data_IF_317104191862
#
_entry.id   IF_317104191862
#
_cell.length_a   1.000
_cell.length_b   1.000
_cell.length_c   1.000
_cell.angle_alpha   90.00
_cell.angle_beta   90.00
_cell.angle_gamma   90.00
#
_symmetry.space_group_name_H-M   'P 1'
#
loop_
_entity.id
_entity.type
_entity.pdbx_description
1 polymer ?
#
# COMPACT_ATOMS: atom_id res chain seq x y z
N UNK A 1 -24.34 -30.52 6.97
CA UNK A 1 -24.45 -29.21 6.28
C UNK A 1 -23.35 -29.07 5.62
N UNK A 2 -23.46 -29.37 4.73
CA UNK A 2 -22.41 -29.74 3.33
C UNK A 2 -20.95 -28.65 3.13
N UNK A 3 -19.94 -28.71 3.71
CA UNK A 3 -18.65 -28.18 3.60
C UNK A 3 -17.84 -28.22 1.95
N UNK A 4 -18.50 -29.11 1.12
CA UNK A 4 -18.15 -29.27 -0.66
C UNK A 4 -18.84 -28.27 -1.48
N UNK A 5 -19.98 -27.78 -0.59
CA UNK A 5 -20.78 -26.49 -1.43
C UNK A 5 -20.35 -25.10 -1.04
N UNK A 6 -19.60 -24.92 0.48
CA UNK A 6 -18.73 -24.05 0.42
C UNK A 6 -17.89 -23.43 -0.28
N UNK A 7 -16.64 -25.13 -0.14
CA UNK A 7 -15.29 -24.97 -1.20
C UNK A 7 -15.37 -23.69 -2.90
N UNK A 8 -16.90 -23.71 -3.04
CA UNK A 8 -17.07 -23.46 -4.63
C UNK A 8 -17.23 -21.96 -4.75
N UNK A 9 -17.70 -21.63 -3.68
CA UNK A 9 -18.02 -20.24 -3.69
C UNK A 9 -16.67 -18.85 -3.70
N UNK A 10 -15.62 -19.56 -2.57
CA UNK A 10 -14.57 -18.50 -2.54
C UNK A 10 -13.17 -18.63 -3.52
N UNK A 11 -13.87 -19.00 -4.81
CA UNK A 11 -12.67 -18.99 -5.72
C UNK A 11 -12.78 -17.66 -6.49
N UNK A 12 -11.89 -16.76 -6.27
CA UNK A 12 -11.67 -15.67 -7.11
C UNK A 12 -11.51 -16.17 -8.58
N UNK A 13 -11.85 -15.77 -9.56
CA UNK A 13 -11.68 -15.66 -10.74
C UNK A 13 -10.62 -14.87 -11.47
N UNK A 14 -9.81 -14.97 -12.28
CA UNK A 14 -9.02 -14.39 -12.67
C UNK A 14 -9.30 -12.83 -12.92
N UNK A 15 -10.27 -12.75 -13.73
CA UNK A 15 -10.52 -10.96 -13.94
C UNK A 15 -10.43 -10.17 -12.36
N UNK A 16 -11.16 -10.76 -11.50
CA UNK A 16 -11.10 -10.39 -10.13
C UNK A 16 -9.76 -10.41 -9.44
N UNK A 17 -8.82 -11.39 -9.70
CA UNK A 17 -7.28 -11.56 -9.46
C UNK A 17 -6.44 -10.45 -9.99
N UNK A 18 -6.40 -10.32 -11.16
CA UNK A 18 -6.40 -8.85 -11.72
C UNK A 18 -6.73 -7.41 -11.14
N UNK A 19 -7.72 -7.62 -11.42
CA UNK A 19 -8.59 -5.89 -10.96
C UNK A 19 -7.62 -5.81 -9.39
N UNK A 20 -7.73 -6.43 -8.68
CA UNK A 20 -7.26 -6.80 -6.96
C UNK A 20 -5.93 -5.95 -7.69
N UNK A 21 -4.45 -6.83 -7.99
CA UNK A 21 -3.55 -6.51 -8.46
C UNK A 21 -3.37 -5.16 -8.70
N UNK A 22 -4.41 -4.87 -9.99
CA UNK A 22 -4.69 -3.24 -10.80
C UNK A 22 -5.17 -2.42 -9.42
N UNK A 23 -5.63 -2.32 -8.61
CA UNK A 23 -6.07 -1.36 -7.89
C UNK A 23 -5.45 -1.50 -6.71
N UNK A 24 -4.79 -2.12 -6.29
CA UNK A 24 -3.32 -2.24 -5.60
C UNK A 24 -1.79 -1.43 -5.67
N UNK A 25 -1.98 -1.19 -7.31
CA UNK A 25 -0.61 -1.01 -7.85
C UNK A 25 -1.09 0.90 -8.05
N UNK A 26 -2.04 1.14 -7.95
CA UNK A 26 -2.73 2.50 -8.31
C UNK A 26 -3.23 3.51 -6.67
N UNK A 27 -2.04 3.93 -6.80
CA UNK A 27 -1.81 5.15 -5.50
C UNK A 27 -1.34 6.01 -5.51
N UNK A 28 -1.07 6.79 -4.48
CA UNK A 28 -0.44 8.16 -4.45
C UNK A 28 0.96 8.54 -5.26
N UNK A 29 1.83 7.63 -5.14
CA UNK A 29 3.04 7.24 -5.75
C UNK A 29 2.66 7.63 -7.57
N UNK A 30 1.84 6.89 -8.22
CA UNK A 30 1.35 7.13 -9.43
C UNK A 30 1.38 8.14 -10.02
N UNK A 31 0.36 9.06 -9.10
CA UNK A 31 0.17 10.74 -9.59
C UNK A 31 1.83 11.66 -9.06
N UNK A 32 2.13 12.01 -7.51
CA UNK A 32 3.08 12.46 -7.40
C UNK A 32 4.43 12.02 -8.40
N UNK A 33 4.65 11.11 -8.11
CA UNK A 33 5.91 10.41 -9.05
C UNK A 33 5.65 10.48 -10.41
N UNK A 34 4.70 10.66 -10.98
CA UNK A 34 4.79 11.14 -12.51
C UNK A 34 4.90 12.57 -12.63
N UNK A 35 4.43 13.09 -11.84
CA UNK A 35 4.17 14.63 -11.69
C UNK A 35 5.98 14.75 -11.23
N UNK A 36 6.30 14.81 -10.83
CA UNK A 36 7.91 14.78 -10.08
C UNK A 36 8.49 14.37 -10.93
N UNK A 37 8.40 13.54 -11.83
CA UNK A 37 9.56 13.06 -12.64
C UNK A 37 9.37 13.81 -13.76
N UNK A 38 8.28 14.58 -14.47
CA UNK A 38 8.40 15.39 -15.29
C UNK A 38 8.17 16.74 -15.11
N UNK A 39 8.43 17.36 -14.03
CA UNK A 39 8.88 18.33 -13.39
C UNK A 39 10.25 18.91 -13.62
N UNK A 40 11.29 17.23 -13.12
CA UNK A 40 12.68 17.61 -13.29
C UNK A 40 13.40 17.20 -14.68
N UNK A 41 12.49 16.15 -15.35
CA UNK A 41 13.31 15.61 -16.76
C UNK A 41 12.09 16.40 -18.24
N UNK A 42 10.80 16.80 -17.74
CA UNK A 42 10.04 17.31 -18.97
C UNK A 42 9.77 16.41 -19.44
N UNK A 43 9.50 16.91 -20.75
CA UNK A 43 8.90 15.07 -21.75
C UNK A 43 10.08 14.43 -21.54
N UNK A 44 11.25 14.28 -21.67
CA UNK A 44 12.15 13.06 -21.30
C UNK A 44 12.08 12.13 -20.31
N UNK A 45 10.81 12.64 -19.34
CA UNK A 45 10.15 11.53 -18.31
C UNK A 45 9.97 10.15 -18.75
N UNK A 46 9.38 9.86 -20.23
CA UNK A 46 9.08 8.72 -20.45
C UNK A 46 10.05 8.10 -20.64
N UNK A 47 11.19 8.20 -20.53
CA UNK A 47 12.62 7.28 -20.95
C UNK A 47 13.11 6.71 -19.13
N UNK A 48 12.33 6.93 -18.44
CA UNK A 48 12.62 6.81 -17.07
C UNK A 48 11.47 5.63 -16.70
N UNK A 49 10.36 6.07 -17.30
CA UNK A 49 9.18 5.29 -17.59
C UNK A 49 9.66 3.41 -18.55
N UNK A 50 9.82 4.02 -18.99
CA UNK A 50 10.58 2.57 -20.09
C UNK A 50 11.48 1.72 -19.59
N UNK A 51 12.36 2.20 -18.46
CA UNK A 51 13.14 1.82 -17.63
C UNK A 51 12.64 1.49 -16.81
N UNK A 52 11.86 2.13 -15.69
CA UNK A 52 10.51 1.46 -14.56
C UNK A 52 10.36 0.35 -15.22
N UNK A 53 9.58 0.17 -16.12
CA UNK A 53 9.08 -0.91 -16.81
C UNK A 53 9.72 -1.83 -16.87
N UNK A 54 11.22 -2.07 -17.46
CA UNK A 54 12.24 -3.08 -18.10
C UNK A 54 12.49 -3.73 -16.22
N UNK A 55 13.07 -2.57 -15.58
CA UNK A 55 13.54 -3.30 -14.05
C UNK A 55 12.53 -4.10 -13.33
N UNK A 56 11.25 -3.25 -12.95
CA UNK A 56 10.38 -4.01 -12.38
C UNK A 56 9.85 -5.36 -13.10
N UNK A 57 9.67 -5.41 -14.59
CA UNK A 57 9.36 -6.69 -15.12
C UNK A 57 10.41 -7.90 -15.10
N UNK A 58 11.47 -7.73 -14.76
CA UNK A 58 12.06 -8.43 -14.69
C UNK A 58 12.15 -8.98 -13.09
N UNK A 59 11.92 -8.25 -12.09
CA UNK A 59 11.16 -8.81 -10.75
C UNK A 59 10.13 -9.31 -11.15
N UNK A 60 9.01 -8.78 -11.45
CA UNK A 60 7.80 -9.88 -11.43
C UNK A 60 7.86 -10.78 -12.47
N UNK A 61 8.90 -11.10 -13.60
CA UNK A 61 8.96 -12.81 -13.94
C UNK A 61 9.57 -13.45 -12.92
N UNK A 62 10.53 -13.12 -11.91
CA UNK A 62 11.17 -14.16 -11.15
C UNK A 62 10.21 -14.60 -10.27
N UNK A 63 9.21 -13.52 -9.31
CA UNK A 63 8.05 -13.95 -8.70
C UNK A 63 7.06 -15.02 -9.78
N UNK A 64 7.00 -14.24 -10.74
CA UNK A 64 5.70 -15.27 -11.42
C UNK A 64 6.38 -17.08 -10.98
N UNK A 65 8.08 -17.08 -12.03
CA UNK A 65 8.68 -18.90 -11.49
C UNK A 65 7.96 -18.88 -10.35
N UNK A 66 8.32 -18.26 -9.57
CA UNK A 66 8.56 -19.08 -7.88
C UNK A 66 7.14 -18.83 -7.23
N UNK A 67 6.26 -18.06 -7.91
CA UNK A 67 4.28 -18.64 -7.14
C UNK A 67 4.06 -19.39 -8.00
N UNK A 68 4.70 -19.60 -9.00
CA UNK A 68 4.50 -20.73 -9.59
C UNK A 68 4.59 -22.08 -8.78
N UNK A 69 5.64 -21.98 -8.95
CA UNK A 69 6.67 -23.50 -8.01
C UNK A 69 5.92 -23.68 -6.88
N UNK A 70 5.37 -22.43 -5.52
CA UNK A 70 5.33 -22.74 -4.53
C UNK A 70 3.51 -21.73 -4.49
N UNK A 71 2.96 -22.77 -4.65
CA UNK A 71 1.49 -22.01 -4.43
C UNK A 71 1.14 -21.96 -3.01
N UNK A 72 1.17 -21.56 -2.06
CA UNK A 72 1.40 -21.19 -0.73
C UNK A 72 0.67 -20.29 -0.22
N UNK A 73 0.16 -19.49 0.38
CA UNK A 73 -0.89 -18.42 1.08
C UNK A 73 0.92 -17.81 1.53
N UNK A 74 1.00 -16.71 1.88
CA UNK A 74 2.21 -15.91 2.64
C UNK A 74 2.87 -15.09 1.26
N UNK A 75 3.01 -15.38 0.37
CA UNK A 75 3.32 -14.42 -1.08
C UNK A 75 4.98 -13.89 -0.82
N UNK A 76 5.29 -12.54 -0.95
CA UNK A 76 6.71 -11.68 -0.90
C UNK A 76 7.47 -12.65 0.48
N UNK A 77 6.69 -12.56 1.14
CA UNK A 77 7.68 -12.87 2.73
C UNK A 77 8.24 -14.34 2.59
N UNK A 78 7.44 -14.96 2.32
CA UNK A 78 7.91 -16.50 2.17
C UNK A 78 8.63 -17.00 0.91
N UNK A 79 8.51 -15.96 -0.24
CA UNK A 79 9.57 -16.55 -1.32
C UNK A 79 11.38 -16.31 -0.79
N UNK A 80 11.29 -15.05 0.35
CA UNK A 80 12.67 -15.14 0.49
C UNK A 80 13.31 -16.39 1.44
N UNK A 81 11.97 -16.62 2.44
CA UNK A 81 12.48 -17.95 3.46
C UNK A 81 12.54 -19.07 2.25
N UNK A 82 11.82 -19.56 1.40
CA UNK A 82 11.93 -20.83 0.60
C UNK A 82 13.28 -20.91 -0.15
N UNK A 83 13.62 -19.56 -0.49
CA UNK A 83 15.02 -19.59 -1.48
C UNK A 83 16.62 -19.26 -0.92
N UNK A 84 16.43 -18.59 0.38
CA UNK A 84 17.48 -17.81 1.05
C UNK A 84 17.63 -18.58 2.52
N UNK A 85 16.23 -18.99 2.67
CA UNK A 85 16.60 -19.28 4.78
C UNK A 85 15.61 -18.52 5.42
N UNK A 86 15.95 -18.93 6.85
CA UNK A 86 15.39 -18.34 7.88
C UNK A 86 15.68 -17.01 8.00
N UNK A 87 16.93 -16.67 7.85
CA UNK A 87 17.46 -15.44 8.37
C UNK A 87 17.09 -14.38 7.27
N UNK A 88 17.19 -14.81 5.76
CA UNK A 88 16.90 -14.07 4.93
C UNK A 88 15.16 -13.66 4.83
N UNK A 89 14.46 -14.93 5.04
CA UNK A 89 13.29 -14.75 5.18
C UNK A 89 12.53 -13.60 6.32
N UNK A 90 13.26 -13.67 7.49
CA UNK A 90 12.98 -12.97 8.28
C UNK A 90 13.19 -11.30 8.24
N UNK A 91 14.46 -11.31 7.97
CA UNK A 91 14.89 -9.76 6.97
C UNK A 91 13.36 -9.02 6.42
N UNK A 92 13.43 -9.78 4.88
CA UNK A 92 12.08 -9.73 3.85
C UNK A 92 11.40 -9.49 4.56
N UNK A 93 10.74 -10.32 5.80
CA UNK A 93 9.00 -10.49 6.56
C UNK A 93 8.91 -8.66 7.21
N UNK A 94 10.13 -8.31 7.74
CA UNK A 94 10.54 -7.13 8.11
C UNK A 94 10.28 -6.25 7.21
N UNK A 95 11.46 -6.29 6.60
CA UNK A 95 11.19 -4.92 5.37
C UNK A 95 9.83 -5.18 4.20
N UNK A 96 9.35 -5.98 4.72
CA UNK A 96 8.18 -5.97 3.82
C UNK A 96 6.49 -5.31 4.94
N UNK A 97 6.65 -5.22 6.18
CA UNK A 97 6.19 -4.89 7.39
C UNK A 97 6.37 -3.08 7.51
N UNK A 98 7.52 -2.83 7.69
CA UNK A 98 8.04 -1.73 7.48
C UNK A 98 7.68 -0.94 6.29
N UNK A 99 7.38 -1.44 4.88
CA UNK A 99 6.95 -1.23 4.11
C UNK A 99 5.59 -0.87 4.22
N UNK A 100 4.61 -1.81 4.87
CA UNK A 100 3.60 -1.59 4.49
C UNK A 100 2.91 -0.84 6.07
N UNK A 101 3.54 -0.07 6.87
CA UNK A 101 3.43 0.43 7.71
C UNK A 101 3.39 2.08 7.35
N UNK A 102 4.48 2.22 6.10
CA UNK A 102 4.86 3.67 5.48
C UNK A 102 3.70 3.68 4.15
N UNK A 103 3.07 3.03 4.29
CA UNK A 103 2.01 3.33 3.08
C UNK A 103 1.05 4.23 3.37
N UNK A 104 0.53 4.13 4.97
CA UNK A 104 -0.70 4.78 5.74
C UNK A 104 -0.34 5.99 5.90
N UNK A 105 0.71 6.43 6.05
CA UNK A 105 0.87 7.99 6.46
C UNK A 105 1.46 8.66 5.16
N UNK A 106 2.20 8.17 4.20
CA UNK A 106 2.35 8.32 2.52
C UNK A 106 1.02 8.86 1.84
N UNK A 107 -0.39 7.83 1.72
CA UNK A 107 -1.65 8.16 1.61
C UNK A 107 -2.36 9.34 2.00
N UNK A 108 -1.81 9.74 3.56
CA UNK A 108 -2.84 10.60 4.48
C UNK A 108 -1.70 12.25 3.81
N UNK A 109 -0.54 12.13 3.85
CA UNK A 109 -0.01 13.24 3.39
C UNK A 109 -0.46 13.94 1.92
N UNK A 110 -0.75 12.25 0.99
CA UNK A 110 -0.70 12.55 -0.32
C UNK A 110 -2.34 13.18 -0.75
N UNK A 111 -3.23 12.78 0.25
CA UNK A 111 -4.91 13.60 0.39
C UNK A 111 -4.85 14.81 0.69
N UNK A 112 -3.83 15.30 1.71
CA UNK A 112 -3.73 16.67 1.97
C UNK A 112 -3.04 17.57 0.90
N UNK A 113 -1.82 16.86 -0.39
CA UNK A 113 -1.57 17.43 -0.79
C UNK A 113 -2.19 17.72 -2.24
N UNK A 114 -3.15 16.67 -2.46
CA UNK A 114 -4.34 16.93 -3.23
C UNK A 114 -5.15 18.26 -2.77
N UNK A 115 -6.05 18.19 -2.07
CA UNK A 115 -6.94 19.08 -1.05
C UNK A 115 -6.36 20.41 -1.60
N UNK A 116 -5.08 20.32 -1.34
CA UNK A 116 -4.43 21.94 -1.22
C UNK A 116 -4.33 22.80 -2.47
N UNK A 117 -4.41 21.89 -3.52
CA UNK A 117 -5.11 22.10 -5.11
C UNK A 117 -6.58 22.60 -5.21
N UNK A 118 -7.45 22.68 -4.00
CA UNK A 118 -8.67 22.82 -4.81
C UNK A 118 -9.19 25.04 -4.50
N UNK A 119 -9.79 25.11 -5.64
CA UNK A 119 -9.96 26.63 -5.04
C UNK A 119 -10.85 26.80 -4.71
N UNK A 120 -11.75 25.78 -3.22
CA UNK A 120 -12.87 26.04 -2.65
C UNK A 120 -12.34 26.56 -1.38
N UNK A 121 -13.15 27.63 -0.49
CA UNK A 121 -12.75 28.11 0.65
C UNK A 121 -12.86 27.01 1.73
N UNK A 122 -13.78 26.05 2.04
CA UNK A 122 -13.41 25.37 3.04
C UNK A 122 -12.00 24.54 2.53
N UNK A 123 -10.86 24.09 1.53
CA UNK A 123 -9.88 23.89 1.14
C UNK A 123 -8.59 24.33 1.74
N UNK A 124 -8.96 25.86 1.47
CA UNK A 124 -8.12 26.99 1.70
C UNK A 124 -7.09 26.90 3.23
N UNK A 125 -7.46 25.79 4.63
CA UNK A 125 -6.71 25.46 5.52
C UNK A 125 -6.14 24.80 5.15
N UNK A 126 -6.05 23.79 4.37
CA UNK A 126 -5.33 22.91 3.94
C UNK A 126 -3.85 23.27 2.44
N UNK A 127 -4.18 24.79 2.21
CA UNK A 127 -3.16 25.33 1.83
C UNK A 127 -1.97 26.02 2.34
N UNK A 128 -2.53 26.06 3.59
CA UNK A 128 -1.76 26.70 4.74
C UNK A 128 -0.85 25.70 5.34
N UNK A 129 -0.76 24.25 5.51
CA UNK A 129 -0.31 23.61 5.46
C UNK A 129 0.90 22.57 4.74
N UNK A 130 0.56 23.78 3.28
CA UNK A 130 1.49 22.97 2.29
C UNK A 130 2.30 24.74 2.06
N UNK A 131 3.74 24.69 2.19
CA UNK A 131 4.66 26.19 1.71
C UNK A 131 5.99 25.58 0.83
N UNK A 132 5.29 25.97 0.02
CA UNK A 132 6.43 25.87 -1.49
C UNK A 132 6.68 24.68 -1.71
N UNK A 133 5.77 23.46 -1.98
CA UNK A 133 6.30 22.69 -2.72
C UNK A 133 6.69 21.36 -1.45
N UNK A 134 6.57 22.23 -0.28
CA UNK A 134 7.60 21.12 1.01
C UNK A 134 6.16 21.44 2.08
N UNK A 135 5.86 20.09 3.18
CA UNK A 135 5.20 19.95 4.19
C UNK A 135 6.15 21.16 5.13
N UNK A 136 4.76 22.11 5.33
CA UNK A 136 5.37 23.30 6.46
C UNK A 136 5.10 22.54 8.17
N UNK A 137 5.93 22.97 8.16
CA UNK A 137 6.38 22.50 9.57
C UNK A 137 4.95 22.33 10.87
N UNK A 138 3.98 22.99 10.36
CA UNK A 138 2.58 23.06 11.05
C UNK A 138 1.77 21.81 10.32
N UNK A 139 2.22 21.46 8.68
CA UNK A 139 1.87 19.99 8.07
C UNK A 139 2.00 18.89 8.66
N UNK A 140 3.22 18.96 9.13
CA UNK A 140 3.96 17.69 9.98
C UNK A 140 2.99 17.42 11.01
N UNK A 141 3.31 18.12 12.10
CA UNK A 141 2.22 18.43 13.25
C UNK A 141 0.59 17.61 13.06
N UNK A 142 0.28 18.20 11.90
CA UNK A 142 -1.12 17.49 11.37
C UNK A 142 -1.15 16.60 10.57
N UNK A 143 -0.28 15.87 10.17
CA UNK A 143 -0.66 14.59 9.73
C UNK A 143 -0.02 13.86 10.99
N UNK A 144 1.12 14.02 12.05
CA UNK A 144 1.31 13.96 13.25
C UNK A 144 0.09 13.40 13.72
N UNK A 145 -0.78 14.55 13.90
CA UNK A 145 -1.90 14.46 14.51
C UNK A 145 -3.37 13.34 14.03
N UNK A 146 -3.13 13.54 12.63
CA UNK A 146 -4.08 12.44 12.00
C UNK A 146 -3.67 10.86 12.11
N UNK A 147 -2.33 10.74 12.25
CA UNK A 147 -1.52 9.33 12.12
C UNK A 147 -1.98 8.36 13.29
N UNK A 148 -2.06 9.82 14.64
CA UNK A 148 -2.32 9.24 15.85
C UNK A 148 -4.14 9.39 15.96
N UNK A 149 -4.82 9.42 15.08
CA UNK A 149 -6.06 9.72 15.32
C UNK A 149 -5.93 8.31 14.33
N UNK A 150 -5.94 8.51 13.30
CA UNK A 150 -6.02 7.04 12.79
C UNK A 150 -5.66 5.66 13.45
N UNK A 151 -4.18 5.49 14.18
CA UNK A 151 -4.03 4.54 14.66
C UNK A 151 -4.18 4.35 15.92
N UNK A 152 -5.39 5.02 17.10
CA UNK A 152 -6.11 5.34 17.79
C UNK A 152 -7.59 4.57 17.05
N UNK A 153 -8.13 4.97 16.06
CA UNK A 153 -9.43 4.15 15.66
C UNK A 153 -8.85 2.60 15.30
N UNK A 154 -7.41 2.62 14.47
CA UNK A 154 -7.25 0.86 14.22
C UNK A 154 -7.47 0.32 15.40
N UNK A 155 -6.43 0.90 16.77
CA UNK A 155 -6.23 -0.11 17.93
C UNK A 155 -7.70 0.09 18.48
N UNK A 156 -8.66 0.53 18.59
CA UNK A 156 -10.26 0.27 18.72
C UNK A 156 -10.75 -0.52 18.23
N UNK A 157 -10.63 -0.43 16.40
CA UNK A 157 -11.68 -1.41 15.54
C UNK A 157 -10.58 -2.50 15.52
N UNK A 158 -9.61 -2.53 16.13
CA UNK A 158 -8.73 -4.10 16.56
C UNK A 158 -9.39 -4.29 18.08
N UNK A 159 -8.92 -3.71 18.84
CA UNK A 159 -10.07 -4.41 20.15
C UNK A 159 -11.52 -4.97 19.87
N UNK A 160 -12.25 -4.24 19.28
CA UNK A 160 -13.67 -4.25 19.11
C UNK A 160 -13.60 -5.47 18.21
N UNK A 161 -13.18 -6.03 17.05
CA UNK A 161 -12.94 -7.62 16.77
C UNK A 161 -12.06 -8.30 17.03
N UNK A 162 -11.21 -8.11 17.94
CA UNK A 162 -10.75 -9.00 19.25
C UNK A 162 -11.86 -9.57 20.03
N UNK A 163 -12.59 -8.62 20.81
CA UNK A 163 -13.76 -8.70 21.00
C UNK A 163 -14.32 -9.83 20.70
N UNK A 164 -15.56 -9.18 19.47
CA UNK A 164 -15.96 -9.99 18.44
C UNK A 164 -15.93 -11.33 17.95
N UNK A 165 -14.07 -11.43 18.02
CA UNK A 165 -14.19 -13.14 17.68
C UNK A 165 -14.07 -13.89 19.29
N UNK A 166 -13.66 -13.28 20.11
CA UNK A 166 -13.61 -13.98 21.44
C UNK A 166 -15.38 -14.31 22.40
N UNK A 167 -15.67 -13.29 21.51
CA UNK A 167 -17.62 -14.04 21.60
C UNK A 167 -18.03 -15.16 20.72
N UNK A 168 -17.65 -14.99 19.79
CA UNK A 168 -18.16 -16.00 19.14
C UNK A 168 -17.44 -17.55 19.40
N UNK A 169 -16.36 -17.34 20.48
CA UNK A 169 -16.08 -18.93 20.77
C UNK A 169 -16.17 -19.20 22.07
N UNK A 170 -17.36 -18.09 22.55
CA UNK A 170 -17.94 -18.77 24.11
C UNK A 170 -19.41 -19.48 23.67
N UNK A 171 -20.00 -19.46 22.64
CA UNK A 171 -21.44 -19.68 22.25
C UNK A 171 -21.16 -20.93 21.20
#
# INVERSE_FOLDING_TARGET
MNKDKQLHNDKINLSQLVLLGLGSLIGSGWLFGAWEASSIAGPAAIISWVLGFLVIGTIAYNYIEIGTMFPQSGGMSNYAQYTHGSLLGFIAAWANWVSLVTIIPIEAVSAVQYMSSWPWNWAKPMKHLMENGSISTYGLLAVYLIIVYFFIIKLLVRKTFNIIYEFNFCI
#
